data_IF_831161846989
#
_entry.id   IF_831161846989
#
_cell.length_a   1.000
_cell.length_b   1.000
_cell.length_c   1.000
_cell.angle_alpha   90.00
_cell.angle_beta   90.00
_cell.angle_gamma   90.00
#
_symmetry.space_group_name_H-M   'P 1'
#
loop_
_entity.id
_entity.type
_entity.pdbx_description
1 polymer ?
#
# COMPACT_ATOMS: atom_id res chain seq x y z
N UNK A 1 7.17 -3.51 -11.86
CA UNK A 1 7.02 -4.14 -10.57
C UNK A 1 7.40 -2.95 -9.57
N UNK A 2 7.08 -3.65 -8.54
CA UNK A 2 7.70 -2.44 -7.20
C UNK A 2 9.21 -3.00 -7.20
N UNK A 3 9.82 -2.30 -6.99
CA UNK A 3 11.22 -1.92 -6.33
C UNK A 3 11.49 -3.13 -4.69
N UNK A 4 11.58 -3.80 -4.52
CA UNK A 4 11.89 -4.71 -3.33
C UNK A 4 13.09 -4.82 -2.43
N UNK A 5 13.12 -4.26 -1.48
CA UNK A 5 14.20 -4.29 -0.42
C UNK A 5 13.94 -4.91 0.53
N UNK A 6 14.97 -6.24 0.76
CA UNK A 6 15.09 -7.18 1.91
C UNK A 6 15.35 -7.06 2.77
N UNK A 7 14.88 -6.88 4.35
CA UNK A 7 15.88 -7.06 5.29
C UNK A 7 16.68 -8.38 5.89
N UNK A 8 17.47 -8.04 6.06
CA UNK A 8 18.30 -9.46 6.62
C UNK A 8 18.80 -9.65 7.95
N UNK A 9 18.50 -8.78 8.76
CA UNK A 9 19.12 -8.29 10.64
C UNK A 9 17.78 -8.42 11.35
N UNK A 10 18.49 -9.55 12.00
CA UNK A 10 17.15 -9.61 13.25
C UNK A 10 17.14 -8.37 14.37
N UNK A 11 17.39 -7.20 14.02
CA UNK A 11 17.28 -6.28 14.83
C UNK A 11 17.60 -4.25 13.08
N UNK A 12 16.40 -4.58 13.19
CA UNK A 12 16.20 -3.00 12.49
C UNK A 12 15.56 -1.52 12.89
N UNK A 13 16.63 -0.77 12.49
CA UNK A 13 16.04 0.44 12.90
C UNK A 13 16.35 1.23 11.54
N UNK A 14 15.26 1.53 11.50
CA UNK A 14 14.46 2.65 10.22
C UNK A 14 15.00 4.28 10.64
N UNK A 15 16.20 4.23 9.96
CA UNK A 15 16.84 6.06 9.90
C UNK A 15 16.51 6.68 8.76
N UNK A 16 16.84 8.11 8.77
CA UNK A 16 16.33 9.12 7.78
C UNK A 16 17.28 8.80 6.40
N UNK A 17 18.47 8.10 6.29
CA UNK A 17 18.93 7.49 5.31
C UNK A 17 18.29 6.47 4.34
N UNK A 18 17.80 5.45 5.43
CA UNK A 18 17.28 4.57 4.12
C UNK A 18 15.52 4.98 3.91
N UNK A 19 15.38 5.48 4.74
CA UNK A 19 13.61 6.33 4.25
C UNK A 19 13.81 7.48 2.96
N UNK A 20 15.67 7.67 2.90
CA UNK A 20 15.57 8.48 1.36
C UNK A 20 15.92 7.62 0.34
N UNK A 21 16.60 6.60 0.62
CA UNK A 21 16.92 5.65 -0.29
C UNK A 21 15.38 5.00 -0.48
N UNK A 22 14.70 4.19 -0.14
CA UNK A 22 13.28 3.78 -0.44
C UNK A 22 12.32 4.94 -1.48
N UNK A 23 12.64 5.98 -0.96
CA UNK A 23 11.72 7.19 -1.85
C UNK A 23 12.41 7.49 -3.12
N UNK A 24 14.19 7.34 -3.45
CA UNK A 24 14.76 7.48 -4.51
C UNK A 24 14.41 5.93 -5.41
N UNK A 25 14.76 4.47 -4.67
CA UNK A 25 14.13 3.43 -5.42
C UNK A 25 12.55 3.89 -5.53
N UNK A 26 11.50 4.47 -5.32
CA UNK A 26 10.26 4.41 -6.05
C UNK A 26 10.20 5.22 -6.90
N UNK A 27 11.30 6.68 -7.28
CA UNK A 27 11.63 7.73 -7.94
C UNK A 27 11.72 6.54 -9.03
N UNK A 28 12.87 5.99 -9.30
CA UNK A 28 13.70 5.25 -10.37
C UNK A 28 11.91 3.93 -10.62
N UNK A 29 11.68 3.62 -9.89
CA UNK A 29 11.15 2.41 -10.30
C UNK A 29 9.78 2.55 -11.16
N UNK A 30 9.83 1.45 -12.36
CA UNK A 30 8.96 1.80 -13.85
C UNK A 30 7.31 1.61 -13.05
N UNK A 31 7.21 0.96 -11.84
CA UNK A 31 6.05 1.25 -11.37
C UNK A 31 5.24 2.48 -10.42
N UNK A 32 6.39 3.58 -9.92
CA UNK A 32 6.23 5.11 -8.95
C UNK A 32 6.15 4.00 -7.69
N UNK A 33 6.70 2.70 -7.35
CA UNK A 33 6.50 2.40 -5.96
C UNK A 33 7.93 1.07 -5.51
N UNK A 34 8.61 1.74 -4.18
CA UNK A 34 9.44 0.48 -3.71
C UNK A 34 8.84 0.45 -2.18
N UNK A 35 9.78 -0.97 -2.11
CA UNK A 35 9.11 -1.56 -0.50
C UNK A 35 10.00 -1.97 0.00
N UNK A 36 10.41 -1.30 1.42
CA UNK A 36 11.55 -2.19 2.38
C UNK A 36 10.57 -3.11 3.07
N UNK A 37 10.90 -4.63 2.81
CA UNK A 37 10.42 -5.67 3.83
C UNK A 37 11.02 -5.35 5.08
N UNK A 38 10.36 -5.42 6.41
CA UNK A 38 10.75 -5.25 7.40
C UNK A 38 10.85 -6.81 8.08
N UNK A 39 10.17 -7.54 8.19
CA UNK A 39 10.02 -9.03 8.20
C UNK A 39 11.47 -10.12 6.91
N UNK A 40 11.48 -11.09 7.80
CA UNK A 40 13.15 -11.96 7.31
C UNK A 40 12.54 -12.90 6.26
N UNK A 41 11.44 -12.86 6.43
CA UNK A 41 10.87 -14.36 5.73
C UNK A 41 9.28 -13.95 5.21
N UNK A 42 8.50 -14.70 4.34
CA UNK A 42 7.17 -15.01 4.09
C UNK A 42 6.23 -15.86 4.78
N UNK A 43 7.04 -16.23 6.14
CA UNK A 43 6.50 -17.22 6.92
C UNK A 43 6.25 -16.92 8.49
N UNK A 44 6.34 -15.91 8.07
CA UNK A 44 6.59 -15.03 9.58
C UNK A 44 4.94 -14.51 10.12
N UNK A 45 4.88 -14.59 11.10
CA UNK A 45 3.49 -14.13 11.33
C UNK A 45 3.06 -13.01 11.57
N UNK A 46 4.07 -11.99 11.46
CA UNK A 46 3.90 -10.50 11.11
C UNK A 46 4.47 -10.33 9.69
N UNK A 47 3.97 -9.88 9.09
CA UNK A 47 4.38 -8.86 7.56
C UNK A 47 4.51 -7.74 7.71
N UNK A 48 5.22 -6.84 7.57
CA UNK A 48 5.39 -5.43 7.71
C UNK A 48 6.40 -4.89 6.70
N UNK A 49 5.99 -4.00 6.01
CA UNK A 49 6.77 -3.31 5.10
C UNK A 49 6.84 -1.41 5.23
N UNK A 50 7.72 -0.81 4.86
CA UNK A 50 7.57 0.66 4.59
C UNK A 50 7.40 0.61 3.12
N UNK A 51 6.33 1.42 2.64
CA UNK A 51 6.45 1.36 0.82
C UNK A 51 6.37 3.27 1.22
N UNK A 52 7.27 3.57 0.08
CA UNK A 52 7.46 4.83 -0.62
C UNK A 52 6.09 4.64 -2.10
N UNK A 53 5.39 5.91 -2.20
CA UNK A 53 4.89 6.16 -3.64
C UNK A 53 4.91 7.25 -4.01
N UNK A 54 5.21 7.36 -5.45
CA UNK A 54 4.60 8.50 -6.22
C UNK A 54 3.66 9.03 -6.46
N UNK A 55 3.35 10.12 -6.35
CA UNK A 55 1.91 10.62 -7.39
C UNK A 55 2.02 10.43 -8.80
N UNK A 56 0.48 9.53 -9.20
CA UNK A 56 0.61 8.87 -10.29
C UNK A 56 1.39 7.34 -10.69
N UNK A 57 1.57 6.74 -9.17
CA UNK A 57 1.73 4.93 -9.62
C UNK A 57 0.31 4.72 -9.35
N UNK A 58 -0.05 3.26 -9.67
CA UNK A 58 -1.41 2.87 -9.84
C UNK A 58 -1.10 1.34 -8.91
N UNK A 59 -1.98 1.03 -7.60
CA UNK A 59 -2.20 0.54 -6.76
C UNK A 59 -3.44 -0.37 -6.96
N UNK A 60 -3.44 -1.44 -7.47
CA UNK A 60 -4.30 -2.16 -7.69
C UNK A 60 -5.68 -2.72 -6.59
N UNK A 61 -6.92 -2.25 -6.89
CA UNK A 61 -7.36 -2.79 -5.79
C UNK A 61 -7.28 -4.31 -4.99
N UNK A 62 -6.78 -4.55 -3.67
CA UNK A 62 -6.65 -5.86 -3.41
C UNK A 62 -7.36 -5.68 -2.00
N UNK A 63 -7.52 -7.25 -1.69
CA UNK A 63 -7.93 -7.26 -0.30
C UNK A 63 -7.24 -8.54 0.49
N UNK A 64 -6.81 -9.16 1.65
CA UNK A 64 -6.85 -9.98 2.50
C UNK A 64 -7.88 -10.53 3.33
N UNK A 65 -8.71 -11.43 2.52
CA UNK A 65 -9.69 -12.00 3.05
C UNK A 65 -9.54 -13.31 4.49
N UNK A 66 -10.20 -12.89 5.75
CA UNK A 66 -9.96 -13.46 7.11
C UNK A 66 -8.56 -13.26 7.49
N UNK A 67 -7.59 -12.09 7.41
CA UNK A 67 -6.55 -11.55 7.86
C UNK A 67 -6.51 -9.87 7.88
N UNK A 68 -5.96 -9.73 9.44
CA UNK A 68 -5.82 -8.57 9.71
C UNK A 68 -5.01 -7.92 9.27
N UNK A 69 -5.35 -6.50 8.83
CA UNK A 69 -4.14 -5.39 8.43
C UNK A 69 -4.27 -3.96 8.78
N UNK A 70 -3.78 -3.28 9.32
CA UNK A 70 -3.24 -2.25 9.59
C UNK A 70 -1.97 -1.21 8.82
N UNK A 71 -2.09 0.28 8.32
CA UNK A 71 -1.78 1.06 7.95
C UNK A 71 -1.74 2.13 8.51
N UNK A 72 -0.54 2.66 8.38
CA UNK A 72 0.14 4.29 8.92
C UNK A 72 0.38 5.10 7.77
N UNK A 73 0.27 6.23 7.68
CA UNK A 73 0.09 7.35 7.11
C UNK A 73 1.39 7.55 7.57
N UNK A 74 3.20 7.62 6.95
CA UNK A 74 3.92 8.25 7.54
C UNK A 74 4.34 9.70 7.22
N UNK A 75 4.58 10.08 6.05
CA UNK A 75 4.47 11.20 4.85
C UNK A 75 3.95 11.19 4.09
N UNK A 76 3.21 12.40 3.82
CA UNK A 76 2.57 12.84 2.68
C UNK A 76 0.77 12.29 3.14
N UNK A 77 0.29 12.19 2.01
CA UNK A 77 -1.80 12.04 2.00
C UNK A 77 -1.76 11.14 0.97
N UNK A 78 -3.09 9.99 1.28
CA UNK A 78 -3.35 8.96 0.42
C UNK A 78 -5.06 9.45 0.58
N UNK A 79 -5.35 9.26 -0.09
CA UNK A 79 -7.25 8.79 -0.75
C UNK A 79 -7.08 7.08 -0.59
N UNK A 80 -7.76 6.76 0.68
CA UNK A 80 -8.12 5.16 0.64
C UNK A 80 -9.08 5.07 0.01
N UNK A 81 -9.84 4.25 -0.97
CA UNK A 81 -10.83 4.01 -1.37
C UNK A 81 -11.29 2.33 -0.90
N UNK A 82 -12.41 2.31 -0.90
CA UNK A 82 -13.14 1.05 -0.72
C UNK A 82 -14.01 0.74 -1.58
N UNK A 83 -14.14 -1.03 -2.13
CA UNK A 83 -15.02 -1.10 -3.13
C UNK A 83 -16.11 -2.21 -2.46
N UNK A 84 -16.85 -2.47 -3.40
CA UNK A 84 -17.76 -3.64 -3.01
C UNK A 84 -17.70 -4.70 -4.30
N UNK A 85 -18.02 -6.00 -3.96
CA UNK A 85 -17.99 -7.17 -4.74
C UNK A 85 -18.22 -6.45 -6.22
N UNK A 86 -18.75 -5.46 -6.39
CA UNK A 86 -19.18 -5.31 -8.16
C UNK A 86 -17.81 -4.29 -8.99
N UNK A 87 -17.10 -3.45 -7.92
CA UNK A 87 -16.29 -2.46 -8.14
C UNK A 87 -17.11 -0.94 -7.62
N UNK A 88 -18.25 -1.07 -7.12
CA UNK A 88 -18.72 0.23 -6.66
C UNK A 88 -18.02 0.67 -6.04
N UNK A 89 -17.43 1.90 -5.72
CA UNK A 89 -17.16 2.87 -4.33
C UNK A 89 -18.34 2.78 -3.73
N UNK A 90 -17.83 2.33 -2.00
CA UNK A 90 -18.37 2.38 -1.29
C UNK A 90 -17.85 3.41 -0.18
N UNK A 91 -16.68 3.72 0.27
CA UNK A 91 -16.15 4.41 0.46
C UNK A 91 -14.72 5.27 0.34
N UNK A 92 -14.97 6.29 0.84
CA UNK A 92 -13.61 7.40 0.13
C UNK A 92 -12.85 7.60 1.70
N UNK A 93 -11.70 7.98 2.02
CA UNK A 93 -11.37 8.51 3.33
C UNK A 93 -9.74 8.86 3.00
N UNK A 94 -9.69 10.17 3.03
CA UNK A 94 -8.34 10.84 2.95
C UNK A 94 -7.45 10.83 4.13
N UNK A 95 -6.48 10.39 4.29
CA UNK A 95 -5.38 10.26 5.31
C UNK A 95 -4.07 10.98 5.23
N UNK A 96 -3.94 11.10 6.35
CA UNK A 96 -2.33 11.80 6.20
C UNK A 96 -1.37 11.92 7.50
N UNK A 97 -0.13 12.01 7.26
CA UNK A 97 0.90 12.00 8.56
C UNK A 97 -0.03 12.33 9.80
N UNK A 98 0.70 11.66 10.55
CA UNK A 98 0.30 12.62 12.18
C UNK A 98 0.97 13.92 12.25
N UNK A 99 -0.26 14.55 12.83
CA UNK A 99 -0.45 15.90 13.49
C UNK A 99 -1.20 16.70 11.91
N UNK A 100 -1.57 16.18 11.04
CA UNK A 100 -2.92 16.76 9.97
C UNK A 100 -3.82 16.45 10.87
N UNK A 101 -4.51 17.23 10.08
CA UNK A 101 -6.07 17.21 11.14
C UNK A 101 -6.59 16.14 10.16
N UNK A 102 -6.39 15.03 9.37
CA UNK A 102 -7.02 13.74 8.65
C UNK A 102 -6.59 12.70 9.70
N UNK A 103 -7.39 11.15 9.41
CA UNK A 103 -6.72 9.96 10.03
C UNK A 103 -5.54 9.79 9.40
N UNK A 104 -4.68 9.06 10.18
CA UNK A 104 -3.06 8.54 9.61
C UNK A 104 -3.32 7.42 9.83
N UNK A 105 -4.28 6.57 10.50
CA UNK A 105 -4.06 5.13 10.79
C UNK A 105 -5.12 4.05 10.17
N UNK A 106 -5.17 3.28 9.88
CA UNK A 106 -6.84 2.61 9.90
C UNK A 106 -5.97 0.76 10.07
N UNK A 107 -7.18 0.48 10.53
CA UNK A 107 -7.04 -1.35 10.90
C UNK A 107 -8.71 -1.94 10.54
N UNK A 108 -7.96 -2.95 9.85
CA UNK A 108 -9.02 -3.65 8.93
C UNK A 108 -9.02 -5.42 10.11
N UNK A 109 -10.15 -5.76 10.23
CA UNK A 109 -9.99 -7.65 11.29
C UNK A 109 -10.55 -8.33 9.60
N UNK A 110 -10.95 -7.55 8.86
CA UNK A 110 -11.37 -8.62 7.14
C UNK A 110 -11.28 -7.35 6.10
N UNK A 111 -10.40 -7.51 5.32
CA UNK A 111 -10.49 -6.87 4.31
C UNK A 111 -11.02 -6.60 3.83
N UNK A 112 -11.92 -5.45 3.33
CA UNK A 112 -13.04 -4.70 1.68
C UNK A 112 -11.65 -5.09 0.67
N UNK A 113 -12.48 -5.23 -0.30
CA UNK A 113 -11.16 -4.53 -1.69
C UNK A 113 -11.05 -3.26 -1.89
N UNK A 114 -10.19 -2.31 -1.35
CA UNK A 114 -9.73 -1.30 -0.96
C UNK A 114 -8.54 -1.22 -1.98
N UNK A 115 -7.93 0.46 -2.07
CA UNK A 115 -6.74 1.11 -2.66
C UNK A 115 -6.49 1.76 -2.07
N UNK A 116 -5.49 2.30 -2.36
CA UNK A 116 -4.67 3.65 -1.95
C UNK A 116 -4.14 4.63 -3.23
N UNK A 117 -4.40 6.06 -3.40
CA UNK A 117 -4.22 7.28 -3.88
C UNK A 117 -3.26 7.73 -3.45
N UNK A 118 -1.91 8.21 -4.10
CA UNK A 118 -0.92 9.22 -3.53
C UNK A 118 -1.59 10.70 -3.41
N UNK A 119 -1.97 11.39 -2.80
CA UNK A 119 -2.39 12.82 -3.13
C UNK A 119 -1.66 13.79 -3.03
N UNK A 120 -0.19 13.68 -2.74
CA UNK A 120 1.04 13.91 -2.35
C UNK A 120 1.95 13.42 -3.62
N UNK A 121 3.15 14.81 -3.91
CA UNK A 121 4.33 14.18 -4.69
C UNK A 121 5.23 12.69 -4.02
N UNK A 122 5.19 12.74 -2.98
CA UNK A 122 5.76 11.30 -1.88
C UNK A 122 4.56 11.34 -0.58
N UNK A 123 4.68 9.69 -0.77
CA UNK A 123 3.62 9.29 0.13
C UNK A 123 4.42 8.23 1.03
N UNK A 124 4.84 7.96 2.26
CA UNK A 124 5.28 6.84 3.23
C UNK A 124 4.16 6.24 3.75
N UNK A 125 3.91 5.24 3.68
CA UNK A 125 2.99 4.12 4.83
C UNK A 125 3.69 3.24 5.43
N UNK A 126 3.72 2.90 6.38
CA UNK A 126 3.75 1.28 7.04
C UNK A 126 2.45 0.40 7.15
N UNK A 127 2.69 -0.73 6.49
CA UNK A 127 1.41 -1.69 6.65
C UNK A 127 2.10 -2.95 7.37
N UNK A 128 1.40 -3.11 7.98
CA UNK A 128 1.51 -4.18 8.83
C UNK A 128 -0.15 -5.50 8.45
N UNK A 129 0.46 -6.22 8.00
CA UNK A 129 -0.34 -7.34 7.99
C UNK A 129 0.15 -8.22 8.35
N UNK A 130 -1.36 -9.19 8.77
CA UNK A 130 -1.13 -10.88 9.64
C UNK A 130 -0.70 -11.91 8.50
N UNK A 131 0.50 -12.39 8.54
CA UNK A 131 1.31 -13.52 8.41
C UNK A 131 0.71 -14.58 8.62
N UNK A 132 1.42 -15.95 8.04
CA UNK A 132 1.89 -16.05 7.21
C UNK A 132 2.11 -15.43 5.94
N UNK A 133 2.66 -14.89 4.74
CA UNK A 133 2.17 -14.24 3.24
C UNK A 133 1.46 -15.50 2.47
N UNK A 134 0.55 -15.50 2.30
CA UNK A 134 -0.27 -16.57 1.14
C UNK A 134 -0.32 -15.69 -0.08
N UNK A 135 0.02 -16.22 -1.35
CA UNK A 135 0.12 -15.33 -2.25
C UNK A 135 -1.66 -15.90 -2.96
N UNK A 136 -2.51 -15.13 -2.80
CA UNK A 136 -3.77 -14.78 -3.03
C UNK A 136 -4.01 -15.81 -4.55
N UNK A 137 -4.52 -16.94 -4.10
CA UNK A 137 -5.04 -17.83 -5.30
C UNK A 137 -6.42 -17.60 -6.29
N UNK A 138 -6.76 -16.21 -5.73
CA UNK A 138 -7.93 -15.42 -5.74
C UNK A 138 -8.14 -14.79 -7.62
N UNK A 139 -8.74 -14.88 -8.46
CA UNK A 139 -8.57 -14.18 -9.35
C UNK A 139 -9.48 -13.31 -9.50
N UNK A 140 -8.69 -12.16 -9.73
CA UNK A 140 -9.14 -10.78 -9.93
C UNK A 140 -10.29 -10.56 -10.31
N UNK A 141 -11.51 -9.85 -10.02
CA UNK A 141 -12.68 -9.62 -10.41
C UNK A 141 -12.56 -8.83 -11.92
N UNK A 142 -13.11 -9.39 -12.65
CA UNK A 142 -13.47 -8.59 -14.22
C UNK A 142 -13.04 -6.86 -14.07
N UNK A 143 -14.20 -6.70 -13.01
CA UNK A 143 -13.67 -4.66 -13.01
C UNK A 143 -12.47 -4.29 -12.54
N UNK A 144 -11.86 -5.02 -12.30
CA UNK A 144 -9.97 -4.62 -11.92
C UNK A 144 -9.34 -4.28 -13.19
N UNK A 145 -9.27 -3.44 -14.16
CA UNK A 145 -8.19 -3.40 -15.32
C UNK A 145 -7.09 -4.49 -14.99
N UNK A 146 -6.62 -5.32 -15.76
CA UNK A 146 -5.45 -6.00 -15.97
C UNK A 146 -4.60 -4.43 -16.59
N UNK A 147 -4.76 -4.47 -17.58
CA UNK A 147 -4.21 -2.78 -18.29
C UNK A 147 -3.24 -1.71 -17.31
N UNK A 148 -2.51 -1.20 -17.33
CA UNK A 148 -2.08 -0.16 -16.44
C UNK A 148 -3.16 1.10 -16.64
N UNK A 149 -3.13 1.50 -17.98
CA UNK A 149 -3.60 2.97 -18.55
C UNK A 149 -5.21 2.77 -17.58
N UNK A 150 -5.97 1.75 -18.60
CA UNK A 150 -7.21 1.61 -17.41
C UNK A 150 -7.01 1.45 -15.93
N UNK A 151 -6.36 0.75 -15.13
CA UNK A 151 -6.35 1.28 -13.73
C UNK A 151 -6.13 2.34 -14.06
N UNK A 152 -5.00 3.03 -14.24
CA UNK A 152 -5.30 4.54 -13.47
C UNK A 152 -5.95 5.22 -13.72
N UNK A 153 -6.83 4.96 -14.75
CA UNK A 153 -7.82 6.13 -15.35
C UNK A 153 -9.31 5.96 -14.66
N UNK A 154 -9.47 4.14 -14.10
CA UNK A 154 -10.30 4.01 -12.76
C UNK A 154 -10.18 4.24 -11.29
N UNK A 155 -8.81 4.37 -10.98
CA UNK A 155 -8.22 5.22 -10.00
C UNK A 155 -8.58 6.67 -10.00
N UNK A 156 -8.05 7.47 -10.27
CA UNK A 156 -8.35 8.48 -11.25
C UNK A 156 -9.89 9.32 -10.73
N UNK A 157 -10.98 7.95 -11.25
CA UNK A 157 -12.16 8.38 -11.82
C UNK A 157 -12.92 7.81 -9.79
N UNK A 158 -12.25 7.15 -8.98
CA UNK A 158 -12.99 6.41 -7.88
C UNK A 158 -11.94 7.66 -6.78
N UNK A 159 -10.78 8.18 -6.29
CA UNK A 159 -10.42 9.29 -6.29
C UNK A 159 -11.24 10.37 -6.18
#
# INVERSE_FOLDING_TARGET
MPEVIKNSENLLFINPEMVENIKEEARKSSSLIARLLMHLSHEDPVQEMLIAMCRGCAVAPNRALGRSESLQVVEGEIMLIMFDENGEVIQRVEMGSPGSDKAFLYRFTSTPWHTMVPLTEMVMVHETLQGPFVQSSETPPEWIPQDPTELKNLLNQAA
#
